data_IF_126593959187
#
_entry.id   IF_126593959187
#
_cell.length_a   1.000
_cell.length_b   1.000
_cell.length_c   1.000
_cell.angle_alpha   90.00
_cell.angle_beta   90.00
_cell.angle_gamma   90.00
#
_symmetry.space_group_name_H-M   'P 1'
#
loop_
_entity.id
_entity.type
_entity.pdbx_description
1 polymer ?
#
# COMPACT_ATOMS: atom_id res chain seq x y z
N UNK A 1 -3.12 -2.71 0.30
CA UNK A 1 -3.44 -4.04 -0.57
C UNK A 1 -4.02 -4.88 0.64
N UNK A 2 -5.17 -5.87 -0.14
CA UNK A 2 -5.45 -7.10 1.11
C UNK A 2 -4.78 -8.23 0.86
N UNK A 3 -4.29 -8.79 1.85
CA UNK A 3 -3.31 -10.23 1.90
C UNK A 3 -4.24 -11.29 2.01
N UNK A 4 -4.52 -12.18 1.48
CA UNK A 4 -5.21 -13.48 1.79
C UNK A 4 -6.10 -13.83 0.46
N UNK A 5 -6.42 -12.89 -0.43
CA UNK A 5 -7.16 -12.89 -1.81
C UNK A 5 -8.23 -11.52 -1.08
N UNK A 6 -9.13 -11.67 -2.35
CA UNK A 6 -10.13 -11.20 -2.42
C UNK A 6 -11.06 -11.39 -3.58
N UNK A 7 -11.99 -12.50 -2.82
CA UNK A 7 -12.88 -12.83 -4.33
C UNK A 7 -13.61 -11.65 -4.29
N UNK A 8 -13.89 -12.12 -6.19
CA UNK A 8 -14.60 -10.77 -6.80
C UNK A 8 -16.04 -10.97 -6.52
N UNK A 9 -16.52 -12.20 -6.07
CA UNK A 9 -18.33 -12.43 -5.69
C UNK A 9 -18.46 -12.15 -4.04
N UNK A 10 -17.70 -11.46 -3.62
CA UNK A 10 -17.82 -10.71 -1.76
C UNK A 10 -18.06 -9.43 -2.00
N UNK A 11 -17.66 -8.71 -3.47
CA UNK A 11 -17.47 -7.25 -3.06
C UNK A 11 -18.55 -6.88 -4.50
N UNK A 12 -19.30 -7.77 -5.10
CA UNK A 12 -19.88 -7.33 -6.43
C UNK A 12 -21.39 -7.33 -6.13
N UNK A 13 -21.63 -6.19 -6.47
CA UNK A 13 -23.23 -6.55 -6.03
C UNK A 13 -24.54 -7.51 -7.25
N UNK A 14 -25.56 -7.76 -6.56
CA UNK A 14 -25.95 -9.35 -7.02
C UNK A 14 -26.39 -9.25 -8.40
N UNK A 15 -26.21 -9.56 -9.46
CA UNK A 15 -26.50 -9.84 -10.77
C UNK A 15 -25.56 -8.39 -11.77
N UNK A 16 -24.64 -8.46 -11.20
CA UNK A 16 -23.46 -7.56 -11.84
C UNK A 16 -22.79 -8.28 -12.80
N UNK A 17 -22.80 -8.56 -14.10
CA UNK A 17 -22.36 -8.95 -15.15
C UNK A 17 -21.54 -8.40 -16.04
N UNK A 18 -21.72 -7.05 -16.90
CA UNK A 18 -21.50 -6.40 -17.96
C UNK A 18 -21.21 -5.04 -16.90
N UNK A 19 -20.95 -3.99 -17.44
CA UNK A 19 -20.49 -2.39 -17.23
C UNK A 19 -21.59 -1.86 -16.97
N UNK A 20 -21.61 -1.43 -15.71
CA UNK A 20 -23.25 -0.47 -15.59
C UNK A 20 -22.79 0.38 -14.51
N UNK A 21 -23.85 1.41 -14.09
CA UNK A 21 -24.07 2.21 -12.85
C UNK A 21 -24.26 1.08 -11.71
N UNK A 22 -23.43 1.97 -10.30
CA UNK A 22 -23.49 1.09 -9.06
C UNK A 22 -25.15 1.85 -8.52
N UNK A 23 -25.39 3.13 -8.99
CA UNK A 23 -26.59 4.03 -8.49
C UNK A 23 -27.40 3.56 -7.61
N UNK A 24 -28.14 2.62 -8.33
CA UNK A 24 -29.48 1.64 -7.66
C UNK A 24 -29.39 0.40 -7.51
N UNK A 25 -27.56 -0.09 -7.34
CA UNK A 25 -27.18 -1.43 -6.47
C UNK A 25 -27.11 -1.03 -5.16
N UNK A 26 -27.51 -2.33 -4.29
CA UNK A 26 -27.18 -2.41 -2.75
C UNK A 26 -25.76 -2.84 -2.82
N UNK A 27 -24.75 -2.50 -2.30
CA UNK A 27 -23.42 -3.23 -1.83
C UNK A 27 -23.73 -4.33 -0.88
N UNK A 28 -22.56 -5.36 -1.65
CA UNK A 28 -22.95 -6.34 -0.76
C UNK A 28 -22.53 -6.11 0.90
N UNK A 29 -22.68 -7.60 1.94
CA UNK A 29 -22.73 -6.79 3.07
C UNK A 29 -21.15 -6.80 3.45
N UNK A 30 -20.10 -7.40 2.89
CA UNK A 30 -18.58 -7.46 3.01
C UNK A 30 -18.37 -6.04 3.17
N UNK A 31 -18.84 -5.04 2.14
CA UNK A 31 -18.17 -3.63 2.00
C UNK A 31 -19.89 -2.82 2.09
N UNK A 32 -20.06 -2.77 2.43
CA UNK A 32 -21.55 -2.44 2.95
C UNK A 32 -21.18 -0.70 3.98
N UNK A 33 -20.22 -0.76 4.53
CA UNK A 33 -19.72 0.37 5.13
C UNK A 33 -18.92 1.28 3.86
N UNK A 34 -18.91 1.17 2.56
CA UNK A 34 -18.90 2.19 1.55
C UNK A 34 -19.99 2.75 1.17
N UNK A 35 -21.35 2.52 1.46
CA UNK A 35 -22.46 2.77 0.88
C UNK A 35 -22.79 4.54 1.00
N UNK A 36 -22.16 5.26 1.77
CA UNK A 36 -21.81 6.87 1.31
C UNK A 36 -20.92 7.15 0.28
N UNK A 37 -20.34 6.41 0.39
CA UNK A 37 -19.29 6.53 -1.03
C UNK A 37 -19.63 5.89 -2.49
N UNK A 38 -20.50 5.28 -2.32
CA UNK A 38 -20.81 4.54 -3.85
C UNK A 38 -20.19 5.10 -4.85
N UNK A 39 -20.94 6.42 -4.91
CA UNK A 39 -20.67 7.70 -6.34
C UNK A 39 -19.14 7.63 -6.67
N UNK A 40 -18.37 7.07 -5.59
CA UNK A 40 -16.67 7.28 -5.56
C UNK A 40 -16.09 5.90 -5.66
N UNK A 41 -17.01 4.74 -5.92
CA UNK A 41 -16.29 3.25 -5.86
C UNK A 41 -16.27 3.22 -7.30
N UNK A 42 -15.46 2.55 -7.74
CA UNK A 42 -15.52 1.95 -9.03
C UNK A 42 -15.01 0.73 -9.04
N UNK A 43 -15.95 -0.35 -9.12
CA UNK A 43 -15.48 -2.29 -9.08
C UNK A 43 -14.59 -2.58 -9.67
N UNK A 44 -13.84 -3.38 -10.45
CA UNK A 44 -13.30 -3.66 -11.93
C UNK A 44 -13.38 -5.16 -11.61
N UNK A 45 -14.05 -5.69 -12.34
CA UNK A 45 -13.24 -7.35 -12.98
C UNK A 45 -12.78 -7.59 -14.54
N UNK A 46 -12.22 -8.96 -14.76
CA UNK A 46 -11.60 -9.37 -15.50
C UNK A 46 -10.68 -9.08 -16.29
N UNK A 47 -9.80 -8.67 -14.95
CA UNK A 47 -8.46 -8.32 -14.78
C UNK A 47 -7.63 -9.62 -14.50
N UNK A 48 -6.38 -10.21 -14.82
CA UNK A 48 -5.94 -11.61 -14.24
C UNK A 48 -4.05 -11.08 -13.74
N UNK A 49 -3.96 -11.84 -13.23
CA UNK A 49 -2.27 -12.08 -12.53
C UNK A 49 -1.85 -13.35 -13.09
N UNK A 50 -2.50 -13.80 -13.58
CA UNK A 50 -1.89 -15.92 -13.98
C UNK A 50 -0.50 -15.65 -14.15
N UNK A 51 0.47 -14.71 -14.94
CA UNK A 51 1.77 -14.69 -15.14
C UNK A 51 2.37 -14.36 -13.93
N UNK A 52 1.70 -13.95 -13.02
CA UNK A 52 2.40 -13.23 -11.24
C UNK A 52 2.89 -15.01 -10.59
N UNK A 53 2.42 -16.25 -10.79
CA UNK A 53 2.12 -16.87 -9.78
C UNK A 53 1.46 -16.86 -8.38
N UNK A 54 0.49 -16.62 -8.60
CA UNK A 54 0.09 -16.18 -7.13
C UNK A 54 -0.59 -17.62 -6.03
N UNK A 55 0.04 -18.20 -6.15
CA UNK A 55 0.14 -19.53 -5.60
C UNK A 55 -0.68 -19.48 -3.88
N UNK A 56 0.24 -18.87 -3.21
CA UNK A 56 0.36 -17.85 -1.72
C UNK A 56 0.37 -16.44 -2.20
N UNK A 57 0.99 -15.73 -2.52
CA UNK A 57 0.77 -14.85 -2.78
C UNK A 57 2.02 -14.17 -4.09
N UNK A 58 1.79 -13.06 -4.34
CA UNK A 58 2.57 -12.62 -5.39
C UNK A 58 3.51 -11.74 -4.88
N UNK A 59 3.61 -11.50 -3.60
CA UNK A 59 4.64 -10.88 -2.95
C UNK A 59 5.35 -9.41 -3.97
N UNK A 60 6.01 -9.00 -4.28
CA UNK A 60 6.74 -8.09 -5.06
C UNK A 60 5.89 -7.78 -6.57
N UNK A 61 5.66 -9.05 -6.78
CA UNK A 61 4.99 -9.22 -8.29
C UNK A 61 3.36 -8.86 -8.31
N UNK A 62 2.32 -9.32 -6.96
CA UNK A 62 1.31 -8.05 -7.25
C UNK A 62 1.37 -6.77 -7.20
N UNK A 63 2.35 -5.74 -7.23
CA UNK A 63 2.42 -4.59 -7.73
C UNK A 63 3.52 -4.04 -8.60
N UNK A 64 4.13 -5.48 -8.98
CA UNK A 64 5.54 -5.40 -10.05
C UNK A 64 4.84 -5.88 -11.16
N UNK A 65 3.48 -6.36 -11.29
CA UNK A 65 3.39 -7.45 -12.43
C UNK A 65 4.83 -8.43 -13.07
N UNK A 66 4.92 -8.71 -12.28
CA UNK A 66 5.88 -9.75 -12.74
C UNK A 66 5.88 -11.02 -11.48
N UNK A 67 6.64 -12.06 -12.14
CA UNK A 67 6.54 -13.43 -11.05
C UNK A 67 7.23 -13.23 -9.96
N UNK A 68 6.57 -13.23 -8.91
CA UNK A 68 7.33 -12.93 -7.16
C UNK A 68 7.14 -14.15 -6.14
N UNK A 69 7.64 -14.64 -5.49
CA UNK A 69 7.09 -15.79 -4.39
C UNK A 69 8.31 -15.56 -3.34
N UNK A 70 7.85 -16.28 -2.56
CA UNK A 70 8.36 -16.13 -1.03
C UNK A 70 9.64 -16.39 -1.09
N UNK A 71 10.51 -15.30 -0.63
CA UNK A 71 12.37 -15.25 -0.43
C UNK A 71 12.96 -15.06 -1.86
N UNK A 72 11.96 -14.38 -2.59
CA UNK A 72 12.69 -14.32 -3.87
C UNK A 72 12.80 -12.40 -3.91
N UNK A 73 13.65 -12.18 -4.30
CA UNK A 73 13.96 -10.59 -4.34
C UNK A 73 13.16 -10.33 -5.59
N UNK A 74 12.87 -8.95 -5.57
CA UNK A 74 12.38 -7.87 -6.50
C UNK A 74 12.89 -8.09 -7.97
N UNK A 75 12.47 -8.30 -9.00
CA UNK A 75 12.55 -8.53 -10.14
C UNK A 75 12.86 -6.83 -11.21
N UNK A 76 11.99 -6.21 -10.50
CA UNK A 76 12.19 -4.34 -10.91
C UNK A 76 10.94 -3.66 -9.89
N UNK A 77 11.05 -2.49 -10.19
CA UNK A 77 10.26 -1.46 -9.52
C UNK A 77 8.62 -1.93 -9.02
N UNK A 78 8.25 -1.37 -8.57
CA UNK A 78 6.69 -1.47 -8.31
C UNK A 78 5.92 -0.06 -8.91
N UNK A 79 4.12 -0.49 -9.11
CA UNK A 79 4.06 0.57 -9.37
C UNK A 79 3.81 2.01 -8.68
N UNK A 80 3.84 1.63 -7.23
CA UNK A 80 3.32 2.93 -6.22
C UNK A 80 5.13 3.39 -6.04
N UNK A 81 5.96 2.85 -6.43
CA UNK A 81 7.47 3.42 -6.33
C UNK A 81 7.73 4.06 -7.80
N UNK A 82 6.73 4.10 -8.56
CA UNK A 82 7.14 4.74 -10.17
C UNK A 82 6.22 5.77 -9.88
N UNK A 83 5.04 5.95 -9.20
CA UNK A 83 3.82 6.67 -9.53
C UNK A 83 4.99 8.02 -8.25
N UNK A 84 5.72 7.45 -7.18
CA UNK A 84 6.36 8.54 -6.20
C UNK A 84 7.64 9.36 -7.09
N UNK A 85 8.01 8.43 -8.16
CA UNK A 85 8.37 9.71 -8.85
C UNK A 85 8.36 10.50 -9.86
N UNK A 86 6.91 10.09 -10.39
CA UNK A 86 6.11 10.94 -11.11
C UNK A 86 5.12 11.80 -10.82
N UNK A 87 5.01 11.85 -9.41
CA UNK A 87 4.34 13.04 -8.65
C UNK A 87 5.36 13.83 -7.91
N UNK A 88 4.46 15.15 -7.96
CA UNK A 88 5.44 16.20 -7.13
C UNK A 88 6.34 15.89 -6.06
N UNK A 89 7.61 16.42 -6.18
CA UNK A 89 8.80 15.97 -4.78
C UNK A 89 7.95 16.15 -3.27
N UNK A 90 8.11 15.35 -2.33
CA UNK A 90 7.71 15.09 -1.33
C UNK A 90 8.65 14.91 -0.41
N UNK A 91 8.39 15.42 1.07
CA UNK A 91 9.75 14.54 2.10
C UNK A 91 10.17 13.57 2.32
N UNK A 92 8.75 12.64 1.90
CA UNK A 92 9.24 11.56 1.74
C UNK A 92 8.62 10.98 0.55
N UNK A 93 9.42 10.26 -0.55
CA UNK A 93 8.54 10.18 -1.93
C UNK A 93 7.45 9.09 -1.52
N UNK A 94 7.72 7.99 -1.13
CA UNK A 94 7.03 6.47 -0.96
C UNK A 94 6.65 6.31 0.55
N UNK A 95 5.89 6.25 1.18
CA UNK A 95 5.45 5.75 2.79
C UNK A 95 5.01 4.12 2.07
N UNK A 96 5.35 3.37 2.90
CA UNK A 96 5.09 1.45 2.84
C UNK A 96 4.62 1.80 4.51
N UNK A 97 3.36 0.83 4.73
CA UNK A 97 2.79 0.57 5.90
C UNK A 97 2.12 -0.94 5.77
N UNK A 98 3.02 -1.79 6.97
CA UNK A 98 2.49 -3.33 6.97
C UNK A 98 1.74 -3.71 8.27
N UNK A 99 0.76 -4.32 8.44
CA UNK A 99 -0.01 -4.90 9.68
C UNK A 99 -0.27 -5.95 9.35
N UNK A 100 0.16 -6.64 10.59
CA UNK A 100 0.27 -7.71 11.16
C UNK A 100 -0.25 -8.10 12.92
N UNK A 101 -0.20 -9.63 12.88
CA UNK A 101 0.42 -9.70 14.52
C UNK A 101 0.73 -8.87 15.33
N UNK A 102 0.38 -8.35 16.70
CA UNK A 102 0.92 -8.03 17.42
C UNK A 102 2.24 -8.46 17.89
N UNK A 103 2.62 -9.73 17.95
CA UNK A 103 4.11 -9.79 18.50
C UNK A 103 4.75 -9.82 16.68
N UNK A 104 4.35 -10.11 15.61
CA UNK A 104 5.26 -10.13 14.84
C UNK A 104 5.40 -7.85 14.17
N UNK A 105 4.87 -7.26 14.77
CA UNK A 105 5.02 -5.66 15.07
C UNK A 105 6.29 -5.41 15.86
N UNK A 106 6.07 -5.69 16.94
CA UNK A 106 6.65 -5.27 17.83
C UNK A 106 7.59 -5.95 17.76
N UNK A 107 8.33 -7.60 17.15
CA UNK A 107 9.73 -8.38 16.97
C UNK A 107 10.44 -7.73 15.92
N UNK A 108 9.28 -7.27 14.60
CA UNK A 108 9.93 -7.12 13.37
C UNK A 108 9.55 -5.66 12.98
N UNK A 109 9.84 -4.61 13.52
CA UNK A 109 9.36 -3.54 13.32
C UNK A 109 9.39 -2.88 11.71
N UNK A 110 10.17 -3.62 10.80
CA UNK A 110 9.94 -3.38 9.38
C UNK A 110 10.11 -5.09 8.72
N UNK A 111 9.72 -4.45 7.34
CA UNK A 111 9.53 -5.49 6.30
C UNK A 111 9.65 -5.38 4.94
N UNK A 112 10.23 -6.35 4.13
CA UNK A 112 10.25 -5.76 2.65
C UNK A 112 9.34 -7.10 1.67
N UNK A 113 7.78 -7.04 1.36
CA UNK A 113 7.38 -8.38 0.31
C UNK A 113 6.33 -7.79 -0.89
N UNK A 114 6.36 -6.28 -0.53
CA UNK A 114 5.33 -5.81 -1.88
C UNK A 114 5.91 -4.39 -2.75
N UNK A 115 6.57 -3.91 -1.93
CA UNK A 115 7.00 -2.65 -2.79
C UNK A 115 8.68 -2.64 -3.06
N UNK A 116 9.08 -2.31 -3.90
CA UNK A 116 10.40 -2.59 -4.68
C UNK A 116 11.07 -0.76 -5.30
N UNK A 117 11.78 -0.41 -5.48
CA UNK A 117 12.54 0.41 -6.08
C UNK A 117 12.99 -0.06 -7.52
N UNK A 118 13.67 -0.93 -7.51
CA UNK A 118 14.13 -1.70 -9.05
C UNK A 118 14.52 -3.58 -8.16
N UNK A 119 15.30 -4.24 -9.17
CA UNK A 119 15.55 -5.14 -8.96
C UNK A 119 16.38 -5.77 -7.85
N UNK A 120 16.27 -5.93 -7.01
CA UNK A 120 16.95 -7.03 -5.88
C UNK A 120 17.04 -5.47 -4.77
N UNK A 121 15.95 -4.41 -5.26
CA UNK A 121 15.98 -3.26 -4.11
C UNK A 121 14.64 -3.60 -3.46
N UNK A 122 14.51 -3.83 -2.45
CA UNK A 122 12.97 -4.05 -1.93
C UNK A 122 12.65 -2.53 -1.00
N UNK A 123 11.69 -1.75 -1.02
CA UNK A 123 11.63 -0.97 -0.12
C UNK A 123 11.05 -1.90 0.88
N UNK A 124 10.85 -1.09 2.49
CA UNK A 124 10.73 -1.81 3.55
C UNK A 124 9.26 -0.81 4.04
N UNK A 125 8.49 -1.92 4.79
CA UNK A 125 7.14 -1.33 5.21
C UNK A 125 7.34 -1.28 6.67
N UNK A 126 6.59 -0.35 7.35
CA UNK A 126 6.83 0.26 8.29
C UNK A 126 5.90 -0.79 9.43
N UNK A 127 6.20 -1.61 9.91
CA UNK A 127 5.16 -2.53 11.08
C UNK A 127 4.68 -2.11 12.42
N UNK A 128 5.89 -1.32 12.89
CA UNK A 128 5.94 -0.57 14.35
C UNK A 128 5.56 0.65 14.42
N UNK A 129 3.84 1.26 15.04
CA UNK A 129 3.75 2.64 15.17
C UNK A 129 4.76 3.20 16.10
N UNK A 130 5.37 3.10 16.86
CA UNK A 130 6.20 3.89 17.76
C UNK A 130 7.50 4.44 16.42
N UNK A 131 7.79 3.47 16.32
CA UNK A 131 9.16 3.43 15.37
C UNK A 131 8.60 4.53 14.17
N UNK A 132 7.80 4.01 13.19
CA UNK A 132 7.27 5.22 12.45
C UNK A 132 6.75 6.71 12.69
N UNK A 133 6.34 6.57 14.17
CA UNK A 133 5.82 8.01 14.71
C UNK A 133 7.16 8.65 15.23
N UNK A 134 8.14 7.92 15.68
CA UNK A 134 9.41 8.61 16.01
C UNK A 134 10.27 9.03 14.49
N UNK A 135 10.37 8.44 13.05
CA UNK A 135 10.37 8.66 12.01
C UNK A 135 10.05 10.34 11.48
N UNK A 136 8.69 10.29 11.91
CA UNK A 136 8.14 11.52 11.30
C UNK A 136 7.98 12.30 11.94
N UNK A 137 7.20 12.23 13.16
CA UNK A 137 7.10 13.32 14.34
C UNK A 137 8.00 12.92 15.47
N UNK A 138 9.00 12.69 15.65
CA UNK A 138 9.84 12.19 16.60
C UNK A 138 10.56 13.71 17.23
N UNK A 139 10.42 14.49 15.82
CA UNK A 139 11.71 15.95 15.89
C UNK A 139 10.55 16.86 16.50
N UNK A 140 9.28 17.04 16.56
CA UNK A 140 8.15 17.88 16.87
C UNK A 140 7.92 17.35 17.70
N UNK A 141 7.77 16.34 18.42
CA UNK A 141 7.56 16.15 20.11
C UNK A 141 8.02 16.51 20.77
N UNK A 142 7.52 16.16 22.18
CA UNK A 142 8.14 16.91 23.49
C UNK A 142 8.03 15.59 24.22
N UNK A 143 9.09 16.05 26.13
CA UNK A 143 9.31 15.18 27.16
C UNK A 143 9.80 13.87 26.32
N UNK A 144 9.95 12.57 26.31
CA UNK A 144 10.21 10.99 26.39
C UNK A 144 10.64 11.02 24.85
N UNK A 145 9.22 11.04 24.18
CA UNK A 145 9.50 10.87 22.73
C UNK A 145 10.95 11.74 21.92
N UNK A 146 10.86 12.95 22.12
CA UNK A 146 11.86 13.91 21.96
C UNK A 146 13.76 13.54 22.32
N UNK A 147 13.45 13.30 23.39
CA UNK A 147 14.95 12.76 23.78
C UNK A 147 15.34 11.27 23.46
N UNK A 148 14.36 10.51 23.31
CA UNK A 148 14.39 9.07 22.04
C UNK A 148 14.94 9.71 21.17
N UNK A 149 14.25 10.71 20.31
CA UNK A 149 14.44 10.99 18.53
C UNK A 149 15.86 11.62 19.02
N UNK A 150 16.19 12.50 19.65
CA UNK A 150 17.32 13.13 20.26
C UNK A 150 18.75 12.07 20.15
N UNK A 151 18.42 11.10 21.05
CA UNK A 151 19.13 9.69 21.25
C UNK A 151 19.83 8.88 20.45
N UNK A 152 18.75 8.17 18.94
CA UNK A 152 18.50 8.02 17.86
C UNK A 152 19.46 9.25 17.22
N UNK A 153 19.17 9.91 17.32
CA UNK A 153 20.01 10.92 15.72
C UNK A 153 21.42 10.94 16.06
N UNK A 154 21.81 10.95 17.13
CA UNK A 154 23.21 11.27 17.90
C UNK A 154 23.95 9.96 17.40
N UNK A 155 22.94 8.65 17.63
CA UNK A 155 23.63 7.21 17.53
C UNK A 155 23.45 7.39 15.99
N UNK A 156 23.13 7.81 15.37
CA UNK A 156 23.11 7.56 13.72
C UNK A 156 24.16 7.88 12.91
N UNK A 157 23.91 9.87 13.47
CA UNK A 157 25.13 10.07 13.02
C UNK A 157 26.31 10.04 13.27
N UNK A 158 26.83 9.54 14.65
CA UNK A 158 28.16 9.05 15.04
C UNK A 158 28.63 7.49 14.00
N UNK A 159 27.71 6.86 13.95
CA UNK A 159 27.91 5.16 12.96
C UNK A 159 27.61 6.06 11.54
N UNK A 160 27.30 7.27 11.02
CA UNK A 160 27.50 7.45 9.55
C UNK A 160 28.81 7.74 9.86
N UNK A 161 29.00 8.92 10.50
CA UNK A 161 30.89 9.20 10.19
C UNK A 161 31.71 8.10 10.58
N UNK A 162 31.73 7.31 11.40
CA UNK A 162 32.42 5.79 11.76
C UNK A 162 32.37 5.06 10.34
N UNK A 163 31.31 4.86 10.24
CA UNK A 163 31.28 4.25 8.80
C UNK A 163 31.53 4.84 7.48
N UNK A 164 31.90 6.02 7.02
CA UNK A 164 32.55 7.15 5.97
C UNK A 164 34.00 6.93 6.01
N UNK A 165 34.34 7.17 7.72
CA UNK A 165 36.25 7.29 8.03
C UNK A 165 36.30 5.65 7.62
N UNK A 166 35.34 4.59 7.51
CA UNK A 166 35.96 3.11 7.37
C UNK A 166 35.91 2.63 5.85
N UNK A 167 35.04 3.97 4.80
CA UNK A 167 34.92 3.02 3.38
C UNK A 167 36.37 3.22 2.65
N UNK A 168 36.93 4.62 3.23
CA UNK A 168 38.94 4.72 2.44
C UNK A 168 39.30 3.17 2.76
N UNK A 169 39.50 2.48 4.06
CA UNK A 169 40.07 0.97 4.17
C UNK A 169 39.57 0.11 3.20
N UNK A 170 38.26 0.12 2.69
CA UNK A 170 37.67 -1.38 2.03
C UNK A 170 38.37 -1.71 0.52
N UNK A 171 38.36 -2.64 0.12
CA UNK A 171 38.76 -3.23 -0.69
C UNK A 171 37.86 -2.58 -1.68
N UNK A 172 38.00 -3.10 -3.60
CA UNK A 172 37.55 -2.15 -4.04
C UNK A 172 36.01 -2.64 -4.74
N UNK A 173 35.92 -3.81 -4.28
CA UNK A 173 34.79 -5.06 -4.85
C UNK A 173 33.38 -4.71 -3.21
N UNK A 174 34.11 -4.33 -2.32
CA UNK A 174 33.38 -4.04 -0.83
C UNK A 174 33.02 -2.38 -0.86
N UNK A 175 33.51 -1.43 -1.61
CA UNK A 175 33.49 -0.19 -1.87
C UNK A 175 31.85 0.23 -2.20
N UNK A 176 31.51 -0.45 -3.08
CA UNK A 176 30.04 -0.12 -3.95
C UNK A 176 29.03 -0.44 -2.49
N UNK A 177 29.05 -1.61 -1.95
CA UNK A 177 28.27 -2.04 -0.92
C UNK A 177 28.23 -1.24 0.32
N UNK A 178 29.34 -1.27 0.58
CA UNK A 178 29.88 0.07 1.48
C UNK A 178 29.30 1.32 1.29
N UNK A 179 29.28 1.87 0.32
CA UNK A 179 28.73 3.25 -0.18
C UNK A 179 27.27 3.37 0.10
N UNK A 180 26.68 2.57 -0.60
CA UNK A 180 25.40 1.96 -0.25
C UNK A 180 24.70 2.10 0.91
N UNK A 181 25.17 1.42 2.11
CA UNK A 181 24.95 0.97 3.47
C UNK A 181 25.48 2.67 3.94
N UNK A 182 26.34 3.13 3.67
CA UNK A 182 26.94 5.10 4.34
C UNK A 182 25.99 5.58 3.10
N UNK A 183 25.72 6.15 2.45
CA UNK A 183 24.08 6.35 1.54
C UNK A 183 23.03 6.16 2.54
N UNK A 184 22.69 5.19 2.95
CA UNK A 184 21.66 5.10 3.60
C UNK A 184 21.60 5.77 4.94
N UNK A 185 22.45 5.95 5.83
CA UNK A 185 22.09 7.17 6.48
C UNK A 185 22.81 8.46 6.29
N UNK A 186 22.87 8.90 5.63
CA UNK A 186 22.69 10.53 4.77
C UNK A 186 20.99 10.57 4.68
N UNK A 187 21.09 10.16 3.81
CA UNK A 187 19.35 9.91 3.51
C UNK A 187 18.46 9.86 4.57
N UNK A 188 18.81 9.02 5.64
CA UNK A 188 18.32 9.00 7.14
C UNK A 188 18.48 10.77 7.34
N UNK A 189 19.18 11.16 7.54
CA UNK A 189 19.90 12.47 8.55
C UNK A 189 19.31 13.42 7.08
N UNK A 190 19.19 13.31 6.08
CA UNK A 190 18.25 14.42 5.24
C UNK A 190 17.27 14.36 5.45
N UNK A 191 16.62 13.29 5.33
CA UNK A 191 15.28 13.21 5.91
C UNK A 191 14.49 14.27 7.27
N UNK A 192 15.60 13.66 8.14
CA UNK A 192 15.18 14.71 9.42
C UNK A 192 15.53 15.80 9.54
N UNK A 193 16.57 16.41 9.00
CA UNK A 193 16.78 18.24 8.65
C UNK A 193 15.03 18.62 7.68
N UNK A 194 14.67 17.88 6.45
CA UNK A 194 13.67 17.82 5.75
C UNK A 194 12.46 18.38 7.09
N UNK A 195 12.49 17.04 7.61
CA UNK A 195 11.47 17.14 8.39
C UNK A 195 11.08 18.10 9.66
N UNK A 196 12.70 18.97 10.13
CA UNK A 196 12.24 20.07 11.07
C UNK A 196 12.41 21.50 10.43
N UNK A 197 12.46 21.39 9.34
CA UNK A 197 12.06 22.73 8.27
C UNK A 197 11.16 22.85 8.63
N UNK A 198 10.27 22.12 8.20
CA UNK A 198 8.48 22.00 7.93
C UNK A 198 7.90 21.83 9.58
N UNK A 199 8.24 21.87 10.70
CA UNK A 199 7.95 21.26 12.04
C UNK A 199 6.54 22.30 12.54
N UNK A 200 6.59 23.11 12.25
CA UNK A 200 5.31 23.76 12.34
C UNK A 200 4.06 23.54 11.67
N UNK A 201 4.23 23.19 10.62
CA UNK A 201 3.32 23.10 9.32
C UNK A 201 2.75 21.27 10.22
N UNK A 202 3.96 20.49 10.57
CA UNK A 202 3.85 19.02 10.98
C UNK A 202 3.09 18.91 11.97
N UNK A 203 2.99 19.81 13.18
CA UNK A 203 2.25 20.15 14.37
C UNK A 203 0.66 19.84 14.13
N UNK A 204 0.29 20.51 13.26
CA UNK A 204 -1.27 20.31 12.55
C UNK A 204 -1.54 19.13 12.63
N UNK A 205 -0.94 18.22 12.04
CA UNK A 205 -1.05 16.79 11.34
C UNK A 205 -0.68 16.13 12.48
N UNK A 206 0.32 16.09 13.37
CA UNK A 206 0.71 14.85 13.95
C UNK A 206 -0.38 14.06 14.96
N UNK A 207 -0.75 12.98 14.96
CA UNK A 207 -1.82 12.28 15.62
C UNK A 207 -1.21 12.42 16.94
N UNK A 208 -2.51 11.72 17.70
CA UNK A 208 -2.22 12.50 19.04
C UNK A 208 -1.56 10.75 19.72
N UNK A 209 -0.48 10.68 20.58
CA UNK A 209 0.08 9.46 20.66
C UNK A 209 -0.92 9.18 22.50
N UNK A 210 -1.55 7.96 21.97
CA UNK A 210 -2.31 8.00 23.43
C UNK A 210 -1.97 6.45 24.19
N UNK A 211 -2.49 5.35 24.41
CA UNK A 211 -2.15 4.54 25.41
C UNK A 211 -2.28 3.38 24.42
N UNK A 212 -2.95 3.39 23.45
CA UNK A 212 -2.70 2.21 21.78
C UNK A 212 -0.88 2.18 21.49
N UNK A 213 0.02 3.19 21.99
CA UNK A 213 1.07 3.00 21.23
C UNK A 213 1.67 2.47 21.82
N UNK A 214 1.79 2.83 23.44
CA UNK A 214 2.83 1.50 24.64
C UNK A 214 2.36 0.53 24.64
N UNK A 215 0.47 0.55 24.83
CA UNK A 215 -0.08 -0.85 25.23
C UNK A 215 -1.44 -1.54 24.86
N UNK A 216 -0.72 -1.51 23.29
CA UNK A 216 -2.00 -2.09 22.64
C UNK A 216 -2.67 -3.53 23.38
N UNK A 217 -3.62 -3.33 23.21
CA UNK A 217 -4.60 -5.05 24.02
C UNK A 217 -4.93 -5.75 22.26
N UNK A 218 -5.13 -5.27 21.48
CA UNK A 218 -4.89 -6.35 19.99
C UNK A 218 -4.05 -5.54 19.31
N UNK A 219 -3.88 -6.68 17.70
CA UNK A 219 -3.09 -5.64 16.97
C UNK A 219 -3.56 -4.86 16.15
N UNK A 220 -4.97 -4.78 16.63
CA UNK A 220 -6.07 -3.88 15.82
C UNK A 220 -5.64 -2.46 15.83
N UNK A 221 -5.40 -2.25 17.52
CA UNK A 221 -4.78 -0.97 17.68
C UNK A 221 -4.16 -0.36 17.72
N UNK A 222 -2.97 -0.98 16.90
CA UNK A 222 -1.61 -0.94 16.18
C UNK A 222 -1.62 -0.79 14.53
N UNK A 223 -3.05 -1.72 13.96
CA UNK A 223 -3.18 -1.32 12.46
C UNK A 223 -4.00 0.36 12.78
N UNK A 224 -4.86 0.72 13.72
CA UNK A 224 -6.09 2.03 13.40
C UNK A 224 -4.26 2.89 13.35
N UNK A 225 -3.76 2.75 14.62
CA UNK A 225 -2.71 3.84 14.95
C UNK A 225 -1.45 4.20 13.25
N UNK A 226 -1.20 3.18 12.80
CA UNK A 226 -0.52 2.75 11.62
C UNK A 226 -1.07 3.45 10.55
N UNK A 227 -2.75 3.60 10.20
CA UNK A 227 -3.13 4.00 9.63
C UNK A 227 -3.82 5.44 9.66
N UNK A 228 -3.66 5.62 10.85
CA UNK A 228 -3.70 7.26 11.87
C UNK A 228 -2.53 8.16 10.67
N UNK A 229 -1.12 7.33 10.93
CA UNK A 229 0.04 8.09 10.72
C UNK A 229 0.08 8.06 9.39
N UNK A 230 0.00 6.99 8.68
CA UNK A 230 -0.14 6.87 7.02
C UNK A 230 -1.33 8.33 6.15
N UNK A 231 -2.57 8.15 6.63
CA UNK A 231 -3.15 9.49 6.43
C UNK A 231 -2.94 10.74 6.92
N UNK A 232 -2.00 10.68 8.11
CA UNK A 232 -1.52 12.33 8.50
C UNK A 232 -0.42 12.44 7.90
N UNK A 233 0.51 11.40 6.99
CA UNK A 233 1.56 11.73 5.86
C UNK A 233 1.20 12.10 4.97
N UNK A 234 -0.04 11.72 4.84
CA UNK A 234 -0.56 12.31 3.28
C UNK A 234 -1.00 13.71 3.44
N UNK A 235 -1.82 14.38 4.46
CA UNK A 235 -2.37 15.07 4.86
C UNK A 235 -1.87 16.48 5.01
N UNK A 236 -0.40 16.23 5.62
CA UNK A 236 0.51 17.12 5.78
C UNK A 236 1.52 17.11 4.55
N UNK A 237 1.54 16.42 3.53
CA UNK A 237 1.97 16.23 2.21
C UNK A 237 3.75 15.60 2.44
N UNK A 238 3.74 15.18 3.70
CA UNK A 238 5.48 14.46 3.56
C UNK A 238 5.38 13.01 2.47
N UNK A 239 4.05 12.69 1.90
CA UNK A 239 4.17 11.90 0.95
C UNK A 239 2.76 11.93 0.20
N UNK A 240 3.13 11.64 -1.34
CA UNK A 240 1.62 11.47 -2.17
C UNK A 240 1.44 9.64 -2.49
N UNK A 241 2.26 9.36 -2.03
CA UNK A 241 2.31 7.62 -2.57
C UNK A 241 2.44 7.13 -1.15
N UNK A 242 1.24 6.21 -0.62
CA UNK A 242 1.33 5.52 0.71
C UNK A 242 0.59 4.18 0.31
N UNK A 243 1.54 3.33 0.56
CA UNK A 243 1.13 1.98 0.41
C UNK A 243 0.56 0.89 1.67
N UNK A 244 -0.65 0.46 1.93
CA UNK A 244 -0.64 -0.28 3.07
C UNK A 244 -1.29 -1.66 2.40
N UNK A 245 -0.44 -2.57 3.96
CA UNK A 245 -0.43 -4.26 3.29
C UNK A 245 -1.18 -5.11 4.96
N UNK A 246 -2.06 -5.18 3.96
CA UNK A 246 -2.90 -6.24 4.99
C UNK A 246 -1.97 -7.52 5.37
N UNK A 247 -1.24 -7.48 6.12
CA UNK A 247 -0.02 -8.77 6.43
C UNK A 247 1.07 -8.26 6.36
N UNK A 248 2.38 -9.38 6.31
CA UNK A 248 3.70 -8.51 6.60
C UNK A 248 4.09 -10.17 6.20
N UNK A 249 6.01 -9.78 5.35
CA UNK A 249 6.16 -11.00 5.04
C UNK A 249 5.90 -12.58 4.47
N UNK A 250 5.04 -13.05 5.59
CA UNK A 250 4.62 -14.32 5.40
C UNK A 250 2.78 -14.25 5.11
N UNK A 251 2.45 -13.02 4.48
CA UNK A 251 1.24 -13.17 3.84
C UNK A 251 0.01 -13.60 5.21
N UNK A 252 0.07 -13.62 6.07
CA UNK A 252 -1.06 -13.92 7.37
C UNK A 252 -1.00 -12.73 8.34
N UNK A 253 -2.31 -12.08 7.91
CA UNK A 253 -2.61 -11.17 9.20
C UNK A 253 -2.71 -12.04 10.33
N UNK A 254 -3.42 -11.16 11.60
CA UNK A 254 -3.68 -11.55 12.76
C UNK A 254 -5.24 -10.48 13.08
N UNK A 255 -6.09 -11.46 13.33
CA UNK A 255 -7.34 -10.47 13.74
C UNK A 255 -8.00 -10.99 14.99
N UNK A 256 -6.99 -11.09 15.77
CA UNK A 256 -7.78 -10.94 16.97
C UNK A 256 -8.45 -10.33 17.69
N UNK A 257 -8.17 -9.07 17.56
CA UNK A 257 -8.92 -7.65 17.77
C UNK A 257 -10.45 -7.70 17.20
N UNK A 258 -10.78 -8.47 16.43
CA UNK A 258 -11.84 -8.70 15.49
C UNK A 258 -12.45 -10.56 16.36
N UNK A 259 -11.90 -10.90 17.32
CA UNK A 259 -12.58 -11.88 17.83
C UNK A 259 -11.80 -13.13 17.10
N UNK A 260 -11.36 -13.10 16.21
CA UNK A 260 -11.11 -14.44 15.46
C UNK A 260 -9.63 -14.78 15.60
N UNK A 261 -9.88 -15.97 16.42
CA UNK A 261 -8.52 -16.52 16.86
C UNK A 261 -7.84 -17.67 15.94
N UNK A 262 -8.29 -17.57 14.71
CA UNK A 262 -7.73 -18.72 13.39
C UNK A 262 -6.62 -17.94 12.81
N UNK A 263 -5.57 -18.64 12.61
CA UNK A 263 -4.19 -18.16 12.00
C UNK A 263 -4.86 -17.48 10.47
N UNK A 264 -4.20 -16.14 10.11
CA UNK A 264 -4.70 -15.89 8.71
C UNK A 264 -4.38 -16.73 7.65
N UNK A 265 -3.09 -17.86 7.83
CA UNK A 265 -3.00 -19.11 6.76
C UNK A 265 -4.14 -19.60 6.43
N UNK A 266 -4.95 -20.35 7.62
CA UNK A 266 -6.25 -21.46 7.51
C UNK A 266 -7.04 -20.37 7.16
N UNK A 267 -7.32 -19.35 7.49
CA UNK A 267 -8.42 -18.33 6.57
C UNK A 267 -8.15 -18.65 5.12
N UNK A 268 -7.09 -17.78 4.78
CA UNK A 268 -6.69 -18.34 3.12
C UNK A 268 -7.50 -19.32 2.72
N UNK A 269 -7.60 -19.92 3.12
CA UNK A 269 -7.93 -21.78 2.72
C UNK A 269 -9.37 -21.79 2.76
N UNK A 270 -10.48 -20.61 3.33
CA UNK A 270 -11.39 -21.06 3.50
C UNK A 270 -12.02 -20.28 2.05
N UNK A 271 -13.60 -20.80 2.03
CA UNK A 271 -14.51 -20.23 1.25
C UNK A 271 -14.89 -18.24 1.54
N UNK A 272 -14.67 -17.62 0.94
CA UNK A 272 -14.87 -16.27 1.35
C UNK A 272 -16.83 -16.07 1.70
N UNK A 273 -17.31 -16.19 0.34
CA UNK A 273 -18.59 -16.03 0.47
C UNK A 273 -19.35 -16.60 1.47
N UNK A 274 -20.21 -15.38 1.72
CA UNK A 274 -21.58 -15.76 2.64
C UNK A 274 -20.82 -16.42 4.55
N UNK A 275 -19.39 -16.33 4.47
CA UNK A 275 -18.18 -16.46 5.46
C UNK A 275 -18.65 -16.01 6.76
N UNK A 276 -18.89 -15.68 7.39
CA UNK A 276 -19.40 -14.78 8.77
C UNK A 276 -17.70 -13.92 9.39
N UNK A 277 -16.37 -15.08 9.52
CA UNK A 277 -15.52 -14.62 9.80
C UNK A 277 -14.65 -13.44 8.75
N UNK A 278 -15.19 -13.91 7.33
CA UNK A 278 -14.31 -13.17 6.03
C UNK A 278 -15.47 -11.68 6.19
N UNK A 279 -16.44 -11.86 6.38
CA UNK A 279 -17.35 -10.64 5.97
C UNK A 279 -17.19 -10.19 7.15
N UNK A 280 -16.17 -10.16 8.67
CA UNK A 280 -16.29 -9.27 9.64
C UNK A 280 -14.71 -8.33 8.64
N UNK A 281 -13.95 -9.19 8.55
CA UNK A 281 -12.56 -9.17 8.16
C UNK A 281 -13.02 -7.56 6.90
N UNK A 282 -13.51 -8.39 5.99
CA UNK A 282 -14.04 -7.16 5.02
C UNK A 282 -14.45 -5.89 5.06
N UNK A 283 -15.61 -6.05 6.37
CA UNK A 283 -16.31 -4.58 6.98
C UNK A 283 -14.98 -3.95 7.71
N UNK A 284 -14.14 -4.35 8.66
CA UNK A 284 -13.28 -4.29 9.11
C UNK A 284 -12.21 -3.49 8.01
N UNK A 285 -11.83 -4.06 6.94
CA UNK A 285 -10.71 -2.89 5.85
C UNK A 285 -11.26 -1.70 5.39
N UNK A 286 -13.32 -2.12 4.76
CA UNK A 286 -14.12 -0.88 4.12
C UNK A 286 -14.07 -0.11 5.27
N UNK A 287 -14.25 -0.57 6.46
CA UNK A 287 -14.21 0.70 7.40
C UNK A 287 -12.89 1.49 7.53
N UNK A 288 -11.91 0.92 7.34
CA UNK A 288 -10.32 1.65 6.97
C UNK A 288 -10.32 2.61 5.70
N UNK A 289 -11.02 2.24 4.80
CA UNK A 289 -11.25 2.44 3.33
C UNK A 289 -11.97 4.33 3.46
N UNK A 290 -12.61 3.81 4.63
CA UNK A 290 -13.89 4.77 4.43
C UNK A 290 -13.35 5.77 5.95
N UNK A 291 -12.47 5.96 6.85
CA UNK A 291 -11.96 6.54 7.16
C UNK A 291 -10.85 7.38 6.68
N UNK A 292 -10.17 6.84 5.66
CA UNK A 292 -9.38 7.27 4.48
C UNK A 292 -10.07 8.39 4.00
N UNK A 293 -11.18 8.05 3.20
CA UNK A 293 -11.84 9.14 2.47
C UNK A 293 -12.22 10.15 3.39
N UNK A 294 -13.04 9.59 4.46
CA UNK A 294 -13.15 10.87 5.16
C UNK A 294 -12.25 11.84 5.62
N UNK A 295 -11.31 11.61 5.99
CA UNK A 295 -10.56 12.30 6.62
C UNK A 295 -9.52 12.90 5.40
N UNK A 296 -9.55 12.74 3.94
CA UNK A 296 -8.86 13.01 3.19
C UNK A 296 -10.11 14.35 2.84
N UNK A 297 -11.15 13.64 2.79
CA UNK A 297 -12.64 14.70 2.33
C UNK A 297 -12.20 16.57 3.39
N UNK A 298 -11.76 16.12 4.41
CA UNK A 298 -11.52 17.27 5.78
C UNK A 298 -10.70 18.17 5.42
N UNK A 299 -9.90 17.62 4.23
CA UNK A 299 -8.63 18.93 3.94
C UNK A 299 -9.04 19.65 2.31
N UNK A 300 -9.27 21.01 2.37
CA UNK A 300 -9.39 21.14 1.48
C UNK A 300 -8.42 21.24 0.25
N UNK A 301 -8.24 20.83 -0.99
CA UNK A 301 -7.29 21.53 -1.83
C UNK A 301 -7.66 21.96 -3.09
N UNK A 302 -7.51 22.58 -3.53
CA UNK A 302 -7.95 23.85 -4.74
C UNK A 302 -9.24 24.12 -4.96
N UNK A 303 -10.27 23.65 -5.64
CA UNK A 303 -11.50 23.83 -5.51
C UNK A 303 -12.42 23.18 -4.90
N UNK A 304 -11.77 21.75 -4.41
CA UNK A 304 -12.22 20.45 -4.05
C UNK A 304 -11.27 20.50 -2.39
N UNK A 305 -11.57 19.12 -2.33
CA UNK A 305 -10.77 18.32 -1.13
C UNK A 305 -9.56 17.28 -1.65
N UNK A 306 -8.56 17.13 -1.07
CA UNK A 306 -7.64 16.18 -1.20
C UNK A 306 -8.19 15.04 -2.00
N UNK A 307 -9.55 14.25 -1.60
CA UNK A 307 -10.08 13.48 -1.95
C UNK A 307 -10.45 13.49 -2.92
N UNK A 308 -10.65 14.31 -3.72
CA UNK A 308 -11.06 14.43 -5.15
C UNK A 308 -9.95 14.23 -6.30
N UNK A 309 -8.59 14.92 -5.72
CA UNK A 309 -7.44 14.71 -5.93
C UNK A 309 -6.76 13.01 -5.63
N UNK A 310 -7.43 12.07 -5.02
CA UNK A 310 -7.17 11.44 -4.68
C UNK A 310 -7.19 9.99 -5.41
N UNK A 311 -6.43 9.08 -5.50
CA UNK A 311 -6.92 7.72 -6.09
C UNK A 311 -6.68 6.80 -5.20
N UNK A 312 -7.46 5.68 -4.50
CA UNK A 312 -7.43 4.64 -3.81
C UNK A 312 -7.33 3.24 -4.09
N UNK A 313 -6.43 2.63 -4.63
CA UNK A 313 -6.41 1.37 -5.67
C UNK A 313 -6.51 -0.08 -4.49
N UNK A 314 -7.52 -0.40 -4.21
CA UNK A 314 -7.86 -1.41 -2.93
C UNK A 314 -7.96 -2.77 -4.10
N UNK A 315 -6.97 -3.76 -3.84
CA UNK A 315 -6.35 -4.70 -4.15
C UNK A 315 -6.33 -5.71 -3.66
N UNK A 316 -5.83 -7.19 -3.64
CA UNK A 316 -5.30 -8.34 -3.30
C UNK A 316 -3.97 -8.69 -3.60
N UNK A 317 -3.31 -8.81 -3.25
CA UNK A 317 -1.70 -9.75 -3.19
C UNK A 317 -1.62 -11.60 -4.24
N UNK A 318 -2.71 -12.27 -3.74
CA UNK A 318 -2.86 -13.34 -4.27
C UNK A 318 -4.28 -13.55 -5.28
N UNK A 319 -4.62 -12.64 -6.18
CA UNK A 319 -5.68 -12.59 -6.86
C UNK A 319 -7.02 -12.50 -5.52
N UNK A 320 -8.12 -13.62 -5.96
CA UNK A 320 -9.16 -14.09 -5.57
C UNK A 320 -8.87 -14.65 -4.47
N UNK A 321 -7.88 -15.91 -4.65
CA UNK A 321 -8.00 -16.22 -3.23
C UNK A 321 -6.57 -16.99 -2.94
N UNK A 322 -6.26 -17.65 -2.07
CA UNK A 322 -4.84 -18.74 -1.79
C UNK A 322 -4.82 -19.82 -3.14
N UNK A 323 -3.74 -20.32 -3.49
CA UNK A 323 -3.54 -21.75 -4.43
C UNK A 323 -4.78 -21.35 -6.19
N UNK A 324 -4.85 -20.35 -6.17
CA UNK A 324 -5.32 -19.92 -8.10
C UNK A 324 -4.55 -19.63 -8.27
N UNK A 325 -4.82 -19.54 -9.51
CA UNK A 325 -4.20 -19.05 -11.07
C UNK A 325 -3.70 -17.60 -11.33
N UNK A 326 -4.54 -16.87 -10.34
CA UNK A 326 -4.16 -15.68 -10.68
C UNK A 326 -5.53 -15.49 -11.98
N UNK A 327 -6.42 -15.97 -12.19
CA UNK A 327 -7.27 -15.99 -13.47
C UNK A 327 -8.01 -14.48 -13.13
N UNK A 328 -8.61 -14.48 -12.03
CA UNK A 328 -9.50 -13.59 -11.53
C UNK A 328 -8.82 -12.15 -10.14
N UNK A 329 -7.99 -11.78 -10.94
CA UNK A 329 -7.57 -10.17 -10.04
C UNK A 329 -8.57 -9.28 -9.57
N UNK A 330 -9.39 -8.93 -8.38
CA UNK A 330 -9.93 -8.10 -7.96
C UNK A 330 -9.64 -6.94 -7.62
N UNK A 331 -10.23 -5.44 -8.08
CA UNK A 331 -9.84 -4.31 -7.97
C UNK A 331 -10.78 -3.37 -7.94
N UNK A 332 -10.70 -2.70 -6.86
CA UNK A 332 -11.48 -1.86 -6.18
C UNK A 332 -10.26 -0.17 -6.49
N UNK A 333 -11.30 0.94 -7.38
CA UNK A 333 -10.82 2.10 -7.10
C UNK A 333 -11.72 3.20 -6.31
N UNK A 334 -11.07 4.01 -5.20
CA UNK A 334 -12.18 5.09 -4.86
C UNK A 334 -11.82 6.51 -4.97
N UNK A 335 -12.42 7.33 -5.40
CA UNK A 335 -12.09 8.51 -5.81
C UNK A 335 -11.79 8.45 -7.45
N UNK A 336 -11.51 9.37 -8.20
CA UNK A 336 -11.69 9.83 -9.48
C UNK A 336 -10.69 10.55 -9.95
N UNK A 337 -9.78 11.34 -9.18
CA UNK A 337 -8.09 11.69 -9.04
C UNK A 337 -8.75 13.17 -10.37
N UNK A 338 -9.64 14.26 -10.17
CA UNK A 338 -10.33 14.97 -10.38
C UNK A 338 -10.94 14.61 -11.73
N UNK A 339 -11.72 13.33 -11.82
CA UNK A 339 -12.19 13.20 -13.01
C UNK A 339 -11.69 12.45 -14.09
N UNK A 340 -10.24 11.89 -13.73
CA UNK A 340 -9.44 11.06 -14.66
C UNK A 340 -9.80 9.40 -14.82
N UNK A 341 -10.63 9.22 -13.79
CA UNK A 341 -11.30 7.64 -13.68
C UNK A 341 -12.96 7.44 -13.57
N UNK A 342 -13.17 6.96 -13.91
CA UNK A 342 -14.87 6.79 -14.06
C UNK A 342 -14.80 6.50 -12.48
N UNK A 343 -16.24 7.00 -11.77
CA UNK A 343 -16.59 6.11 -10.30
C UNK A 343 -18.35 5.96 -10.55
N UNK A 344 -18.79 5.11 -9.57
CA UNK A 344 -19.99 5.20 -8.89
C UNK A 344 -20.50 4.11 -10.28
N UNK A 345 -19.59 3.27 -10.56
CA UNK A 345 -20.01 2.01 -11.39
C UNK A 345 -19.37 0.76 -11.60
N UNK A 346 -19.29 -0.47 -11.92
CA UNK A 346 -19.12 -1.45 -11.86
C UNK A 346 -18.76 -1.67 -13.69
N UNK A 347 -17.27 -1.88 -13.88
CA UNK A 347 -16.73 -2.50 -15.03
C UNK A 347 -15.74 -3.81 -15.46
N UNK A 348 -16.48 -4.57 -16.21
CA UNK A 348 -16.06 -6.25 -16.48
C UNK A 348 -15.33 -5.98 -17.93
N UNK A 349 -13.71 -5.67 -17.66
CA UNK A 349 -12.84 -5.63 -18.81
C UNK A 349 -12.37 -7.05 -19.38
N UNK A 350 -12.90 -6.68 -20.70
CA UNK A 350 -13.06 -7.64 -21.58
C UNK A 350 -11.73 -8.12 -22.29
N UNK A 351 -11.30 -9.93 -22.50
CA UNK A 351 -10.77 -10.18 -22.97
C UNK A 351 -9.21 -10.97 -21.82
N UNK A 352 -8.51 -11.05 -22.29
CA UNK A 352 -7.29 -11.74 -21.18
C UNK A 352 -6.51 -10.18 -21.39
N UNK A 353 -6.75 -9.20 -20.26
CA UNK A 353 -6.12 -8.02 -19.80
C UNK A 353 -5.43 -8.86 -18.28
N UNK A 354 -4.20 -8.11 -18.30
CA UNK A 354 -2.95 -8.51 -17.26
C UNK A 354 -3.62 -7.24 -16.23
N UNK A 355 -2.74 -7.72 -15.22
CA UNK A 355 -3.05 -6.14 -13.98
C UNK A 355 -1.79 -4.80 -14.33
N UNK A 356 -1.08 -5.59 -15.08
CA UNK A 356 0.25 -4.62 -15.67
C UNK A 356 -0.33 -3.31 -16.51
N UNK A 357 -1.69 -3.96 -17.40
CA UNK A 357 -2.31 -2.54 -18.49
C UNK A 357 -3.43 -2.10 -16.87
N UNK A 358 -3.76 -2.20 -16.32
CA UNK A 358 -4.46 -1.28 -14.89
C UNK A 358 -3.29 -0.46 -14.68
N UNK A 359 -2.17 -0.88 -14.41
CA UNK A 359 -0.59 -0.13 -13.80
C UNK A 359 -0.14 1.02 -14.88
N UNK A 360 -0.13 0.31 -16.01
CA UNK A 360 0.33 1.18 -17.04
C UNK A 360 -1.10 2.29 -17.30
N UNK A 361 -2.37 1.88 -17.09
CA UNK A 361 -3.13 3.08 -17.23
C UNK A 361 -3.22 3.98 -16.02
N UNK A 362 -3.05 3.78 -14.94
CA UNK A 362 -2.40 4.79 -14.36
C UNK A 362 -1.47 5.75 -14.29
N UNK A 363 -0.20 5.01 -14.85
CA UNK A 363 1.16 5.85 -14.94
C UNK A 363 1.00 7.02 -16.01
N UNK A 364 0.34 6.60 -17.17
CA UNK A 364 -0.45 7.27 -18.18
C UNK A 364 -1.28 8.61 -17.44
N UNK A 365 -1.71 7.85 -16.21
CA UNK A 365 -3.04 9.35 -15.60
C UNK A 365 -2.16 10.29 -15.21
N UNK A 366 -0.83 10.31 -14.70
CA UNK A 366 0.10 11.08 -14.06
C UNK A 366 1.35 11.38 -15.16
N UNK A 367 0.77 11.10 -16.56
CA UNK A 367 1.36 12.06 -18.06
C UNK A 367 3.13 10.76 -18.01
N UNK A 368 3.38 9.68 -17.35
CA UNK A 368 4.41 8.49 -17.33
C UNK A 368 3.97 7.63 -19.08
N UNK A 369 4.55 8.03 -19.94
CA UNK A 369 4.27 7.34 -21.36
C UNK A 369 4.74 5.48 -20.42
N UNK A 370 3.66 4.57 -20.39
CA UNK A 370 3.81 3.08 -20.11
C UNK A 370 2.78 3.27 -20.45
N UNK A 371 3.41 1.43 -22.22
CA UNK A 371 1.99 0.97 -22.73
C UNK A 371 1.68 -0.23 -22.35
N UNK A 372 3.29 -0.83 -21.34
CA UNK A 372 2.93 -2.02 -20.90
C UNK A 372 4.04 -1.99 -19.21
N UNK A 373 3.63 -2.09 -18.20
CA UNK A 373 4.33 -2.02 -17.30
C UNK A 373 4.99 -3.07 -17.02
N UNK A 374 6.34 -3.22 -16.67
CA UNK A 374 7.04 -4.45 -16.25
C UNK A 374 6.70 -5.87 -17.27
N UNK A 375 6.34 -5.65 -18.64
CA UNK A 375 5.84 -6.69 -19.33
C UNK A 375 6.83 -6.37 -20.74
N UNK A 376 7.27 -7.84 -21.09
CA UNK A 376 8.12 -8.14 -22.23
C UNK A 376 6.86 -8.31 -23.84
N UNK A 377 7.13 -7.91 -24.78
CA UNK A 377 6.21 -8.50 -25.87
C UNK A 377 6.48 -9.54 -26.11
N UNK A 378 7.70 -10.73 -25.55
CA UNK A 378 7.13 -11.87 -25.38
C UNK A 378 5.98 -12.68 -24.13
N UNK A 379 5.64 -11.86 -24.03
CA UNK A 379 4.76 -11.75 -22.33
C UNK A 379 3.65 -11.26 -22.64
N UNK A 380 3.75 -10.47 -23.33
CA UNK A 380 2.34 -9.64 -23.69
C UNK A 380 1.76 -10.54 -24.72
N UNK A 381 2.06 -10.86 -25.41
CA UNK A 381 2.05 -11.92 -26.91
C UNK A 381 1.06 -13.03 -25.85
N UNK A 382 1.13 -13.69 -24.77
CA UNK A 382 1.36 -14.37 -24.06
C UNK A 382 0.12 -14.39 -23.54
N UNK A 383 0.46 -13.25 -22.55
CA UNK A 383 -1.20 -12.78 -21.32
C UNK A 383 -1.74 -11.96 -21.81
N UNK A 384 -1.70 -11.00 -23.06
CA UNK A 384 -2.73 -9.52 -23.06
C UNK A 384 -3.26 -9.85 -24.49
N UNK A 385 -4.35 -9.63 -24.57
CA UNK A 385 -5.53 -9.88 -25.70
C UNK A 385 -5.35 -8.71 -26.55
N UNK A 386 -4.93 -7.65 -25.27
CA UNK A 386 -5.45 -5.92 -26.09
C UNK A 386 -3.74 -5.07 -26.30
N UNK A 387 -4.41 -3.83 -26.29
CA UNK A 387 -3.30 -3.12 -26.39
C UNK A 387 -3.55 -1.37 -25.94
N UNK A 388 -2.41 -0.80 -25.14
CA UNK A 388 -2.48 0.05 -24.27
C UNK A 388 -3.26 0.05 -23.22
N UNK A 389 -3.95 1.14 -22.80
CA UNK A 389 -4.78 1.35 -21.60
C UNK A 389 -6.39 0.80 -21.50
N UNK A 390 -6.14 0.39 -20.29
CA UNK A 390 -8.01 0.49 -20.28
C UNK A 390 -8.76 1.48 -20.21
N UNK A 391 -9.22 2.26 -21.67
CA UNK A 391 -10.15 2.92 -22.25
C UNK A 391 -11.61 2.89 -21.34
N UNK A 392 -11.76 1.54 -20.54
CA UNK A 392 -13.08 1.71 -20.10
C UNK A 392 -13.29 2.65 -18.54
N UNK A 393 -12.02 2.32 -17.94
CA UNK A 393 -12.24 2.61 -16.84
C UNK A 393 -11.73 4.25 -16.61
N UNK A 394 -11.34 4.64 -17.69
CA UNK A 394 -11.26 6.47 -17.58
C UNK A 394 -12.74 7.18 -17.96
N UNK A 395 -12.49 8.20 -17.82
CA UNK A 395 -13.95 9.09 -17.65
C UNK A 395 -14.00 9.46 -18.86
#
# INVERSE_FOLDING_TARGET
MQNQGFEPGTCIPDGMRHSCSLAKAKLPEPISALEPFKDRLHIITGLHGIHTSPSHSAFFGALGGYRGSDGVPPSASTIDYELSKALPDTLLPHLCIGMDSLENMKTKPTVANLSASGAGQPIFMHSNPNHLYQTLYGGISQGEIRKQHEARSGMLERIGQLAAAKGGTLPLSDKQRYGEFVGGFEDMNGLRERLGKVSDHLRNFAPKVDARYSSPEFETDWHDVLLDLGISSLKSGITNVLTIGSGRGEIFGSWKGLGIEKQGHNLGHMTQKDNPIWIKIRQYNSQMLVKIMEELESVPEGSGTMMDNTLIVYTSNNADKQHTNGANWPVMLLGNCDGIFKSGCFTHVEGKRPINTLYSTILRSVGVSCDRFNMSEKMAKKFDSGSGPLKEILA
#
